data_IF_265161026902
#
_entry.id   IF_265161026902
#
_cell.length_a   1.000
_cell.length_b   1.000
_cell.length_c   1.000
_cell.angle_alpha   90.00
_cell.angle_beta   90.00
_cell.angle_gamma   90.00
#
_symmetry.space_group_name_H-M   'P 1'
#
loop_
_entity.id
_entity.type
_entity.pdbx_description
1 polymer ?
#
# COMPACT_ATOMS: atom_id res chain seq x y z
N UNK A 1 -25.47 -21.97 -22.26
CA UNK A 1 -25.01 -20.85 -20.89
C UNK A 1 -24.52 -21.27 -19.72
N UNK A 2 -23.35 -21.65 -19.44
CA UNK A 2 -22.76 -21.85 -17.97
C UNK A 2 -23.09 -20.64 -17.07
N UNK A 3 -23.21 -21.31 -16.13
CA UNK A 3 -23.34 -20.05 -15.12
C UNK A 3 -21.72 -19.76 -14.56
N UNK A 4 -21.41 -18.48 -15.06
CA UNK A 4 -19.52 -18.12 -14.22
C UNK A 4 -20.18 -18.50 -13.16
N UNK A 5 -19.57 -19.15 -12.02
CA UNK A 5 -19.61 -19.29 -10.93
C UNK A 5 -18.67 -17.71 -10.09
N UNK A 6 -18.92 -16.95 -9.82
CA UNK A 6 -18.59 -16.10 -8.90
C UNK A 6 -17.48 -16.50 -7.58
N UNK A 7 -16.37 -16.98 -8.44
CA UNK A 7 -15.11 -17.19 -7.26
C UNK A 7 -14.61 -15.89 -6.60
N UNK A 8 -15.02 -14.77 -7.05
CA UNK A 8 -13.92 -13.87 -6.02
C UNK A 8 -15.16 -13.30 -4.80
N UNK A 9 -16.81 -13.77 -4.75
CA UNK A 9 -17.34 -13.56 -3.79
C UNK A 9 -17.41 -13.77 -2.69
N UNK A 10 -16.63 -15.37 -2.78
CA UNK A 10 -16.53 -16.10 -1.24
C UNK A 10 -15.25 -15.75 -0.73
N UNK A 11 -14.43 -15.18 -1.18
CA UNK A 11 -13.14 -14.61 -0.44
C UNK A 11 -13.21 -13.18 0.26
N UNK A 12 -14.52 -12.51 -0.79
CA UNK A 12 -13.94 -11.04 0.29
C UNK A 12 -15.32 -11.28 1.48
N UNK A 13 -16.06 -12.10 1.33
CA UNK A 13 -16.81 -12.63 2.49
C UNK A 13 -16.60 -13.12 3.53
N UNK A 14 -15.06 -14.20 3.28
CA UNK A 14 -14.04 -14.44 4.49
C UNK A 14 -13.60 -13.54 4.95
N UNK A 15 -13.04 -12.52 4.59
CA UNK A 15 -12.42 -11.44 4.77
C UNK A 15 -13.14 -10.42 5.41
N UNK A 16 -14.39 -9.77 5.53
CA UNK A 16 -15.32 -9.14 5.99
C UNK A 16 -15.46 -9.68 7.13
N UNK A 17 -16.29 -10.92 7.74
CA UNK A 17 -16.49 -12.16 8.49
C UNK A 17 -15.04 -12.23 9.39
N UNK A 18 -13.53 -12.07 8.88
CA UNK A 18 -12.96 -11.72 9.95
C UNK A 18 -12.26 -10.47 10.13
N UNK A 19 -12.48 -9.43 9.35
CA UNK A 19 -12.96 -8.03 10.29
C UNK A 19 -13.37 -7.91 11.46
N UNK A 20 -15.17 -8.41 11.11
CA UNK A 20 -16.27 -8.27 12.05
C UNK A 20 -15.57 -9.04 13.69
N UNK A 21 -15.17 -10.37 13.55
CA UNK A 21 -14.77 -11.22 14.32
C UNK A 21 -14.46 -10.32 15.27
N UNK A 22 -12.78 -9.77 14.79
CA UNK A 22 -11.30 -8.96 14.85
C UNK A 22 -12.25 -7.81 15.93
N UNK A 23 -13.43 -6.90 15.60
CA UNK A 23 -13.69 -5.85 15.50
C UNK A 23 -14.60 -6.03 16.79
N UNK A 24 -15.39 -7.08 17.23
CA UNK A 24 -15.89 -7.75 18.53
C UNK A 24 -15.66 -8.03 19.60
N UNK A 25 -14.25 -9.13 19.00
CA UNK A 25 -13.12 -9.59 20.58
C UNK A 25 -12.69 -8.31 21.05
N UNK A 26 -11.96 -6.94 20.19
CA UNK A 26 -11.53 -5.80 20.85
C UNK A 26 -12.74 -5.05 20.72
N UNK A 27 -13.78 -4.77 20.77
CA UNK A 27 -14.83 -4.60 21.38
C UNK A 27 -15.18 -4.99 22.90
N UNK A 28 -15.30 -6.46 22.86
CA UNK A 28 -15.56 -7.39 24.40
C UNK A 28 -14.22 -6.70 25.16
N UNK A 29 -12.74 -6.65 24.62
CA UNK A 29 -11.45 -7.20 25.53
C UNK A 29 -11.16 -5.82 25.83
N UNK A 30 -11.59 -4.30 25.00
CA UNK A 30 -11.56 -3.17 25.58
C UNK A 30 -12.26 -2.10 25.69
N UNK A 31 -12.85 -1.42 26.19
CA UNK A 31 -14.04 -0.28 26.30
C UNK A 31 -13.69 0.98 25.40
N UNK A 32 -12.63 1.23 25.29
CA UNK A 32 -11.76 1.91 24.57
C UNK A 32 -11.73 1.70 22.89
N UNK A 33 -11.92 0.60 22.40
CA UNK A 33 -11.78 0.80 21.52
C UNK A 33 -13.03 1.38 20.39
N UNK A 34 -14.33 1.34 21.07
CA UNK A 34 -15.39 1.63 20.13
C UNK A 34 -15.18 3.68 20.35
N UNK A 35 -14.49 4.20 21.28
CA UNK A 35 -14.60 5.32 21.45
C UNK A 35 -14.42 6.31 20.10
N UNK A 36 -14.68 7.05 19.98
CA UNK A 36 -14.73 8.00 18.68
C UNK A 36 -13.84 8.10 18.21
N UNK A 37 -12.81 9.13 19.21
CA UNK A 37 -11.46 8.87 18.94
C UNK A 37 -10.37 7.74 18.58
N UNK A 38 -10.84 6.63 19.26
CA UNK A 38 -9.83 5.69 18.63
C UNK A 38 -10.52 4.92 17.50
N UNK A 39 -11.79 5.12 17.01
CA UNK A 39 -12.04 4.69 15.54
C UNK A 39 -11.78 5.86 14.62
N UNK A 40 -11.36 7.16 14.99
CA UNK A 40 -10.86 8.41 14.21
C UNK A 40 -9.54 7.63 13.88
N UNK A 41 -8.54 7.24 14.97
CA UNK A 41 -7.11 6.88 15.04
C UNK A 41 -7.15 5.67 14.06
N UNK A 42 -8.10 4.73 13.95
CA UNK A 42 -8.40 3.78 13.01
C UNK A 42 -8.29 4.17 11.37
N UNK A 43 -8.84 4.97 11.23
CA UNK A 43 -9.51 5.90 10.11
C UNK A 43 -8.32 6.33 9.45
N UNK A 44 -7.83 7.02 10.47
CA UNK A 44 -6.26 7.77 9.54
C UNK A 44 -5.07 6.84 9.95
N UNK A 45 -5.07 5.75 10.38
CA UNK A 45 -3.72 4.96 9.99
C UNK A 45 -4.54 4.16 8.56
N UNK A 46 -5.71 3.72 8.56
CA UNK A 46 -6.07 2.99 7.82
C UNK A 46 -5.91 3.50 6.51
N UNK A 47 -5.99 5.81 5.97
CA UNK A 47 -5.68 6.05 4.78
C UNK A 47 -4.18 6.24 4.76
N UNK A 48 -3.09 6.27 5.52
CA UNK A 48 -1.76 5.79 5.42
C UNK A 48 -1.82 4.40 4.80
N UNK A 49 -1.90 3.60 4.89
CA UNK A 49 -1.38 2.49 4.85
C UNK A 49 -2.33 2.00 3.51
N UNK A 50 -3.22 2.27 2.91
CA UNK A 50 -3.94 2.54 1.78
C UNK A 50 -3.87 2.94 0.68
N UNK A 51 -3.14 4.40 1.05
CA UNK A 51 -2.00 4.68 -0.17
C UNK A 51 -1.19 4.21 -0.64
N UNK A 52 -0.49 3.30 0.41
CA UNK A 52 0.64 2.55 0.02
C UNK A 52 0.46 1.09 -0.75
N UNK A 53 -1.13 0.80 -0.41
CA UNK A 53 -1.68 -0.49 -0.46
C UNK A 53 -1.95 0.04 -2.29
N UNK A 54 -2.76 0.84 -2.60
CA UNK A 54 -3.10 1.03 -3.71
C UNK A 54 -1.49 0.93 -4.70
N UNK A 55 -0.61 1.63 -4.38
CA UNK A 55 0.97 1.52 -4.95
C UNK A 55 1.52 0.16 -5.23
N UNK A 56 1.10 -0.63 -4.14
CA UNK A 56 1.67 -1.82 -4.05
C UNK A 56 0.85 -3.17 -4.52
N UNK A 57 -0.31 -3.05 -4.28
CA UNK A 57 -0.94 -3.26 -5.49
C UNK A 57 -0.71 -3.42 -6.88
N UNK A 58 -0.41 -2.59 -7.38
CA UNK A 58 -0.49 -2.28 -8.81
C UNK A 58 0.85 -3.45 -9.44
N UNK A 59 1.78 -2.95 -8.30
CA UNK A 59 2.95 -3.78 -8.41
C UNK A 59 3.35 -5.19 -8.56
N UNK A 60 1.91 -6.02 -7.26
CA UNK A 60 1.55 -7.11 -7.37
C UNK A 60 0.33 -7.47 -8.43
N UNK A 61 0.21 -7.04 -8.88
CA UNK A 61 -0.92 -7.74 -10.39
C UNK A 61 -0.12 -7.52 -11.29
N UNK A 62 0.84 -7.36 -11.21
CA UNK A 62 1.83 -7.26 -12.19
C UNK A 62 3.23 -7.96 -11.99
N UNK A 63 2.91 -9.13 -10.78
CA UNK A 63 3.67 -9.87 -10.28
C UNK A 63 4.99 -9.40 -10.07
N UNK A 64 5.29 -8.22 -9.62
CA UNK A 64 6.69 -7.49 -8.97
C UNK A 64 5.80 -6.92 -7.39
N UNK A 65 7.28 -6.72 -7.05
CA UNK A 65 7.12 -6.11 -5.55
C UNK A 65 7.56 -4.92 -5.33
N UNK A 66 7.43 -4.26 -4.44
CA UNK A 66 7.74 -2.86 -4.37
C UNK A 66 8.29 -2.22 -2.95
N UNK A 67 9.38 -2.92 -2.07
CA UNK A 67 9.21 -2.62 -0.58
C UNK A 67 10.31 -1.61 -0.51
N UNK A 68 10.44 -0.56 -1.64
CA UNK A 68 10.44 0.84 -1.02
C UNK A 68 9.69 1.67 -1.04
N UNK A 69 8.18 1.55 -0.83
CA UNK A 69 7.13 1.95 -0.85
C UNK A 69 7.25 2.92 0.68
N UNK A 70 7.45 2.41 1.96
CA UNK A 70 7.30 2.53 3.02
C UNK A 70 8.40 3.79 3.48
N UNK A 71 9.70 3.22 2.89
CA UNK A 71 11.10 4.18 2.92
C UNK A 71 10.98 5.78 2.15
N UNK A 72 10.14 5.42 0.60
CA UNK A 72 9.84 6.66 -0.09
C UNK A 72 8.81 7.21 0.65
N UNK A 73 8.23 6.95 1.45
CA UNK A 73 7.06 7.94 2.00
C UNK A 73 7.84 8.71 3.05
N UNK A 74 8.61 8.06 3.80
CA UNK A 74 9.22 8.85 4.94
C UNK A 74 10.18 9.68 3.98
N UNK A 75 10.85 9.29 3.38
CA UNK A 75 12.06 10.16 2.21
C UNK A 75 11.17 11.47 2.01
N UNK A 76 10.13 10.98 1.29
CA UNK A 76 9.25 12.42 0.73
C UNK A 76 8.77 13.25 2.04
N UNK A 77 8.55 12.59 2.80
CA UNK A 77 8.00 13.43 4.05
C UNK A 77 9.44 14.12 4.94
N UNK A 78 10.51 13.95 4.65
CA UNK A 78 11.33 14.19 5.44
C UNK A 78 12.56 15.33 4.13
N UNK A 79 11.62 14.91 3.05
CA UNK A 79 12.47 16.21 2.04
C UNK A 79 11.42 17.26 2.39
N UNK A 80 10.01 17.10 2.41
CA UNK A 80 9.44 18.46 2.42
C UNK A 80 9.59 19.04 3.53
N UNK A 81 9.93 18.71 4.89
CA UNK A 81 10.55 18.68 6.47
C UNK A 81 11.62 19.54 6.15
N UNK A 82 12.51 18.80 5.27
CA UNK A 82 13.89 19.95 5.12
C UNK A 82 13.73 21.05 4.58
N UNK A 83 13.03 21.34 3.31
CA UNK A 83 12.81 22.49 2.68
C UNK A 83 11.79 23.34 3.49
N UNK A 84 10.61 22.84 4.45
CA UNK A 84 9.92 23.79 4.94
C UNK A 84 10.91 24.35 6.33
N UNK A 85 11.77 23.67 7.08
CA UNK A 85 13.07 24.14 7.93
C UNK A 85 13.92 24.68 7.13
N UNK A 86 13.88 25.31 5.64
CA UNK A 86 15.17 26.42 5.15
C UNK A 86 14.12 27.34 4.47
N UNK A 87 13.02 27.84 4.80
CA UNK A 87 12.02 28.59 4.73
C UNK A 87 10.88 28.84 4.04
N UNK A 88 10.31 27.53 3.45
CA UNK A 88 9.84 27.31 2.17
C UNK A 88 8.69 27.28 2.83
N UNK A 89 7.81 28.15 2.84
CA UNK A 89 6.49 28.34 3.60
C UNK A 89 4.98 27.65 2.87
N UNK A 90 5.05 27.63 1.69
CA UNK A 90 3.92 27.15 0.69
C UNK A 90 4.23 25.56 1.31
N UNK A 91 3.17 25.23 1.86
CA UNK A 91 2.39 23.37 2.04
C UNK A 91 1.83 22.82 0.47
N UNK A 92 1.38 23.76 -0.06
CA UNK A 92 1.00 22.71 -1.49
C UNK A 92 2.51 22.86 -2.24
N UNK A 93 3.00 23.58 -2.41
CA UNK A 93 4.62 23.64 -3.35
C UNK A 93 5.20 22.42 -2.72
N UNK A 94 5.46 22.36 -1.44
CA UNK A 94 6.27 21.56 -0.65
C UNK A 94 5.25 19.91 -0.48
N UNK A 95 3.69 19.97 -0.98
CA UNK A 95 3.58 18.61 -1.22
C UNK A 95 3.85 18.42 -2.86
N UNK A 96 3.78 19.72 -3.78
CA UNK A 96 3.87 18.68 -5.25
C UNK A 96 5.21 18.60 -5.15
N UNK A 97 6.46 19.20 -4.61
CA UNK A 97 7.80 18.66 -4.71
C UNK A 97 7.70 17.08 -4.12
N UNK A 98 6.93 16.63 -2.67
CA UNK A 98 6.96 15.50 -2.30
C UNK A 98 6.47 14.39 -3.21
N UNK A 99 5.33 14.79 -3.89
CA UNK A 99 4.73 13.74 -5.02
C UNK A 99 5.85 13.53 -5.83
N UNK A 100 6.28 14.75 -7.24
CA UNK A 100 7.03 14.30 -7.99
C UNK A 100 9.17 13.73 -7.46
N UNK A 101 8.65 13.84 -6.17
CA UNK A 101 10.18 13.32 -5.64
C UNK A 101 9.43 11.62 -5.70
N UNK A 102 8.72 11.35 -5.05
CA UNK A 102 8.34 10.04 -4.86
C UNK A 102 7.62 9.40 -6.34
N UNK A 103 7.14 10.34 -7.17
CA UNK A 103 7.14 9.59 -9.12
C UNK A 103 8.77 9.30 -9.39
N UNK A 104 9.29 10.12 -9.31
CA UNK A 104 10.67 10.01 -9.80
C UNK A 104 11.73 9.02 -9.27
N UNK A 105 11.35 8.14 -8.09
CA UNK A 105 11.70 7.09 -7.75
C UNK A 105 10.99 6.06 -8.11
N UNK A 106 9.90 6.14 -7.88
CA UNK A 106 8.97 4.86 -8.45
C UNK A 106 9.65 4.47 -10.12
N UNK A 107 9.80 5.70 -10.74
CA UNK A 107 9.51 5.85 -12.19
C UNK A 107 11.57 5.02 -12.66
N UNK A 108 12.67 5.79 -11.09
CA UNK A 108 13.55 5.46 -11.10
C UNK A 108 13.72 3.18 -11.61
N UNK A 109 12.61 3.02 -10.22
CA UNK A 109 12.58 1.61 -10.00
C UNK A 109 12.35 0.82 -10.45
N UNK A 110 10.93 1.45 -11.92
CA UNK A 110 9.99 0.73 -12.94
C UNK A 110 11.33 0.75 -14.28
N UNK A 111 12.54 1.84 -14.46
CA UNK A 111 13.53 1.85 -15.36
C UNK A 111 14.44 0.93 -15.21
N UNK A 112 14.92 0.53 -13.85
CA UNK A 112 15.65 -0.46 -13.22
C UNK A 112 14.95 -1.59 -13.76
N UNK A 113 14.10 -1.72 -13.55
CA UNK A 113 13.21 -3.53 -13.54
C UNK A 113 13.20 -3.43 -15.36
N UNK A 114 12.96 -2.47 -15.80
CA UNK A 114 12.34 -3.35 -17.37
C UNK A 114 13.20 -2.50 -18.23
N UNK A 115 14.31 -1.99 -18.52
CA UNK A 115 15.14 -0.56 -19.15
C UNK A 115 16.73 -1.59 -19.04
N UNK A 116 16.57 -1.52 -17.64
CA UNK A 116 18.42 -2.19 -17.60
C UNK A 116 18.16 -3.57 -16.85
N UNK A 117 17.34 -4.52 -16.92
CA UNK A 117 16.99 -5.50 -16.80
C UNK A 117 17.10 -6.08 -15.48
N UNK A 118 17.34 -5.61 -14.46
CA UNK A 118 17.92 -6.05 -13.50
C UNK A 118 16.55 -7.27 -13.09
N UNK A 119 17.23 -8.27 -12.78
CA UNK A 119 16.80 -9.73 -12.76
C UNK A 119 15.53 -10.08 -11.77
N UNK A 120 15.01 -9.41 -10.68
CA UNK A 120 14.20 -9.38 -9.95
C UNK A 120 13.55 -7.83 -9.34
N UNK A 121 12.93 -7.89 -9.14
CA UNK A 121 11.93 -6.36 -8.61
C UNK A 121 12.76 -6.14 -7.15
N UNK A 122 12.38 -7.22 -6.66
CA UNK A 122 13.21 -7.39 -5.25
C UNK A 122 14.31 -7.05 -4.75
N UNK A 123 15.18 -6.97 -5.92
CA UNK A 123 17.16 -6.56 -5.87
C UNK A 123 17.02 -5.08 -5.96
N UNK A 124 15.99 -4.83 -7.18
CA UNK A 124 15.93 -3.14 -7.13
C UNK A 124 15.58 -2.23 -6.11
N UNK A 125 14.14 -2.87 -5.25
CA UNK A 125 13.01 -2.34 -4.75
C UNK A 125 14.09 -2.40 -3.27
N UNK A 126 14.64 -3.49 -2.96
CA UNK A 126 15.31 -3.18 -1.47
C UNK A 126 16.67 -2.33 -1.45
N UNK A 127 17.26 -2.59 -2.61
CA UNK A 127 18.44 -1.73 -2.84
C UNK A 127 17.72 -0.04 -2.42
N UNK A 128 16.85 0.21 -3.35
CA UNK A 128 15.67 1.50 -3.15
C UNK A 128 15.56 1.87 -1.85
N UNK A 129 14.81 0.91 -1.08
CA UNK A 129 14.82 1.52 0.52
C UNK A 129 15.99 1.47 1.31
N UNK A 130 16.92 1.02 1.57
CA UNK A 130 18.10 1.51 1.80
C UNK A 130 18.93 2.87 1.43
N UNK A 131 18.72 3.01 0.11
CA UNK A 131 19.18 4.43 -0.58
C UNK A 131 18.04 5.36 0.30
N UNK A 132 17.24 4.75 0.27
CA UNK A 132 15.83 6.71 0.59
C UNK A 132 16.40 6.50 2.03
N UNK A 133 16.48 5.16 2.47
CA UNK A 133 16.51 5.19 3.96
C UNK A 133 17.99 6.28 4.74
N UNK A 134 18.88 6.11 3.84
CA UNK A 134 19.81 7.19 3.98
C UNK A 134 20.14 8.55 3.34
N UNK A 135 19.12 9.14 2.58
CA UNK A 135 18.90 10.00 2.07
C UNK A 135 18.07 10.63 2.91
N UNK A 136 16.74 9.97 3.62
CA UNK A 136 16.12 10.52 4.34
C UNK A 136 16.68 11.25 5.93
N UNK A 137 17.73 10.26 6.39
CA UNK A 137 18.91 10.36 7.53
C UNK A 137 19.79 12.15 6.44
N UNK A 138 20.33 11.87 5.60
CA UNK A 138 20.69 13.27 5.64
C UNK A 138 19.94 14.15 5.03
N UNK A 139 19.07 14.38 4.48
CA UNK A 139 18.07 15.76 4.29
C UNK A 139 17.82 16.33 5.73
N UNK A 140 17.59 15.40 6.83
CA UNK A 140 17.18 16.09 7.87
C UNK A 140 18.04 15.67 8.91
N UNK A 141 19.58 15.69 8.62
CA UNK A 141 20.87 15.54 9.87
C UNK A 141 20.50 14.64 10.66
N UNK A 142 19.89 13.60 10.65
CA UNK A 142 19.18 12.80 11.00
C UNK A 142 18.86 13.06 12.42
N UNK A 143 17.65 14.35 12.93
CA UNK A 143 16.91 15.00 13.39
C UNK A 143 15.69 15.05 13.13
N UNK A 144 14.86 15.06 14.29
CA UNK A 144 13.32 15.24 13.96
C UNK A 144 13.19 16.27 13.47
N UNK A 145 12.31 16.43 12.51
CA UNK A 145 11.80 18.07 12.15
C UNK A 145 9.79 17.90 12.07
N UNK A 146 9.56 19.27 12.55
CA UNK A 146 8.22 19.72 13.15
C UNK A 146 7.83 21.20 12.63
N UNK A 147 8.72 21.24 11.41
CA UNK A 147 8.36 23.06 10.83
C UNK A 147 7.19 22.86 9.93
N UNK A 148 5.94 22.10 9.80
CA UNK A 148 5.39 21.96 8.51
C UNK A 148 4.10 23.20 8.77
N UNK A 149 3.59 23.62 7.27
CA UNK A 149 2.80 25.03 7.38
C UNK A 149 1.45 23.83 7.54
N UNK A 150 0.89 24.69 8.16
CA UNK A 150 -0.86 24.47 8.40
C UNK A 150 -1.19 23.80 7.32
N UNK A 151 -1.17 24.24 5.98
CA UNK A 151 -1.70 23.52 4.97
C UNK A 151 -1.38 22.37 4.72
N UNK A 152 -0.26 22.12 5.01
CA UNK A 152 0.29 20.69 4.55
C UNK A 152 -0.30 19.77 6.66
N UNK A 153 -0.76 20.65 7.04
CA UNK A 153 -1.81 19.68 8.43
C UNK A 153 -3.12 19.33 8.39
N UNK A 154 -3.77 20.14 7.19
CA UNK A 154 -5.03 20.32 6.75
C UNK A 154 -5.93 18.56 6.93
N UNK A 155 -4.77 18.19 5.71
CA UNK A 155 -5.18 16.47 5.07
C UNK A 155 -5.64 15.47 6.73
N UNK A 156 -3.89 15.39 7.55
CA UNK A 156 -4.15 14.76 8.21
C UNK A 156 -4.80 15.00 9.74
N UNK A 157 -5.02 16.49 9.44
CA UNK A 157 -5.91 16.74 11.31
C UNK A 157 -7.53 17.23 10.92
N UNK A 158 -7.70 17.39 9.69
CA UNK A 158 -9.30 18.20 9.55
C UNK A 158 -9.95 17.05 9.29
N UNK A 159 -10.96 17.10 9.82
CA UNK A 159 -12.35 15.91 9.81
C UNK A 159 -13.06 16.72 9.13
N UNK A 160 -14.27 16.08 8.60
CA UNK A 160 -15.68 16.81 7.57
C UNK A 160 -16.94 16.09 7.81
N UNK A 161 -17.90 16.24 8.60
CA UNK A 161 -18.99 15.77 8.97
C UNK A 161 -18.70 14.29 9.71
N UNK A 162 -17.48 14.67 10.43
CA UNK A 162 -16.89 13.61 11.87
C UNK A 162 -15.87 12.14 11.01
N UNK A 163 -15.51 12.39 9.95
CA UNK A 163 -14.51 11.60 9.28
C UNK A 163 -13.22 12.54 8.40
N UNK A 164 -12.56 11.88 9.38
CA UNK A 164 -11.05 12.62 8.78
C UNK A 164 -10.76 12.89 6.99
N UNK A 165 -10.09 13.73 6.58
CA UNK A 165 -10.50 14.51 5.18
C UNK A 165 -9.19 13.23 4.65
N UNK A 166 -8.10 12.79 5.39
CA UNK A 166 -7.49 11.56 4.95
C UNK A 166 -7.99 10.55 4.32
N UNK A 167 -9.00 10.22 5.38
CA UNK A 167 -9.73 8.75 4.72
C UNK A 167 -10.67 8.79 3.59
N UNK A 168 -11.65 10.28 3.80
CA UNK A 168 -12.36 10.34 2.51
C UNK A 168 -11.77 10.69 1.03
N UNK A 169 -10.42 11.22 1.18
CA UNK A 169 -9.85 11.13 -0.13
C UNK A 169 -9.25 9.60 -0.49
N UNK A 170 -8.67 9.32 0.61
CA UNK A 170 -8.64 7.46 0.00
C UNK A 170 -9.98 6.87 -0.17
N UNK A 171 -10.98 7.09 -0.04
CA UNK A 171 -12.11 6.57 -0.41
C UNK A 171 -12.69 7.08 -1.90
N UNK A 172 -12.48 8.14 -2.61
CA UNK A 172 -12.60 8.79 -3.57
C UNK A 172 -11.50 8.29 -4.63
N UNK A 173 -10.59 7.82 -4.28
CA UNK A 173 -8.86 7.25 -5.12
C UNK A 173 -9.06 6.08 -5.32
N UNK A 174 -9.72 4.97 -3.83
CA UNK A 174 -9.85 3.47 -4.44
C UNK A 174 -11.24 3.82 -5.32
N UNK A 175 -12.16 4.40 -5.24
CA UNK A 175 -12.86 4.44 -6.32
C UNK A 175 -12.48 4.60 -7.57
N UNK A 176 -11.56 5.92 -7.90
CA UNK A 176 -11.29 5.93 -9.14
C UNK A 176 -10.18 5.23 -9.65
N UNK A 177 -9.42 4.02 -8.82
CA UNK A 177 -8.67 3.09 -9.35
C UNK A 177 -9.14 1.92 -9.95
N UNK A 178 -10.39 1.88 -8.72
CA UNK A 178 -11.02 1.02 -9.36
C UNK A 178 -12.01 0.80 -10.61
N UNK A 179 -12.15 2.10 -10.93
CA UNK A 179 -12.58 2.47 -12.50
C UNK A 179 -11.29 2.49 -13.49
N UNK A 180 -10.20 2.96 -12.74
CA UNK A 180 -9.25 2.61 -14.27
C UNK A 180 -8.43 1.17 -14.25
N UNK A 181 -8.57 0.44 -13.21
CA UNK A 181 -8.23 -1.04 -13.61
C UNK A 181 -9.14 -1.86 -14.38
N UNK A 182 -10.47 -1.42 -14.06
CA UNK A 182 -11.61 -1.89 -14.63
C UNK A 182 -12.01 -1.87 -15.94
N UNK A 183 -11.77 -0.25 -16.10
CA UNK A 183 -12.60 0.16 -17.63
C UNK A 183 -11.47 0.90 -18.14
N UNK A 184 -10.38 0.61 -17.98
CA UNK A 184 -9.18 1.32 -19.65
C UNK A 184 -8.58 0.54 -19.49
N UNK A 185 -8.06 0.59 -20.83
CA UNK A 185 -7.00 -0.40 -21.72
C UNK A 185 -5.62 -0.76 -20.65
N UNK A 186 -4.99 0.57 -20.36
CA UNK A 186 -4.04 0.53 -19.47
C UNK A 186 -4.33 -0.64 -17.98
N UNK A 187 -5.67 -0.38 -17.51
CA UNK A 187 -5.80 -1.25 -16.00
C UNK A 187 -6.03 -2.47 -16.61
N UNK A 188 -6.72 -3.33 -18.06
CA UNK A 188 -6.60 -4.26 -18.62
C UNK A 188 -5.26 -5.06 -19.11
N UNK A 189 -4.51 -4.09 -19.33
CA UNK A 189 -2.67 -4.25 -19.56
C UNK A 189 -2.18 -5.16 -18.21
N UNK A 190 -2.11 -4.38 -16.94
CA UNK A 190 -1.59 -4.42 -15.67
C UNK A 190 -2.30 -5.96 -15.09
N UNK A 191 -3.33 -6.11 -15.84
CA UNK A 191 -3.76 -7.60 -15.47
C UNK A 191 -3.22 -8.53 -16.17
N UNK A 192 -3.28 -8.18 -17.70
CA UNK A 192 -2.86 -9.63 -18.89
C UNK A 192 -1.16 -9.66 -18.40
N UNK A 193 -0.66 -8.59 -18.23
CA UNK A 193 1.09 -8.51 -18.36
C UNK A 193 1.15 -9.44 -17.11
N UNK A 194 0.43 -9.22 -15.61
CA UNK A 194 0.57 -10.14 -14.86
C UNK A 194 0.64 -11.78 -14.56
N UNK A 195 -0.88 -11.86 -15.74
CA UNK A 195 -1.10 -13.11 -16.03
C UNK A 195 -0.12 -14.12 -16.91
N UNK A 196 0.12 -13.66 -17.73
CA UNK A 196 1.47 -13.60 -18.87
C UNK A 196 2.14 -12.97 -18.94
N UNK A 197 3.22 -12.23 -18.92
CA UNK A 197 4.39 -11.25 -19.36
C UNK A 197 4.48 -11.41 -20.89
N UNK A 198 4.49 -12.64 -21.30
CA UNK A 198 5.36 -13.00 -23.04
C UNK A 198 4.11 -13.23 -23.59
N UNK A 199 2.91 -13.71 -23.26
CA UNK A 199 1.83 -13.28 -24.10
C UNK A 199 1.36 -11.89 -25.00
N UNK A 200 1.45 -11.39 -23.23
CA UNK A 200 1.04 -9.66 -23.36
C UNK A 200 2.24 -8.77 -24.29
N UNK A 201 3.18 -9.10 -24.21
CA UNK A 201 4.47 -8.43 -25.19
C UNK A 201 4.08 -9.25 -26.47
N UNK A 202 3.56 -10.13 -26.94
CA UNK A 202 3.51 -11.23 -28.08
C UNK A 202 2.23 -10.48 -28.50
N UNK A 203 1.23 -9.57 -27.72
CA UNK A 203 0.10 -9.31 -27.99
C UNK A 203 0.40 -7.47 -28.69
N UNK A 204 1.17 -7.44 -28.87
CA UNK A 204 2.00 -5.99 -29.03
C UNK A 204 1.83 -4.81 -27.97
N UNK A 205 1.32 -5.19 -26.46
CA UNK A 205 1.32 -4.39 -25.56
C UNK A 205 3.09 -4.27 -25.45
N UNK A 206 3.27 -3.23 -24.59
CA UNK A 206 4.35 -2.46 -24.46
C UNK A 206 4.62 -2.94 -22.73
N UNK A 207 4.75 -4.06 -22.08
CA UNK A 207 5.06 -4.26 -21.27
C UNK A 207 6.06 -3.29 -20.09
N UNK A 208 7.02 -3.21 -20.63
CA UNK A 208 8.13 -2.05 -20.07
C UNK A 208 7.49 -1.45 -19.51
N UNK A 209 6.52 -0.23 -20.45
CA UNK A 209 5.83 0.75 -20.42
C UNK A 209 4.79 0.57 -19.04
N UNK A 210 3.88 -0.52 -19.12
CA UNK A 210 3.00 -1.11 -17.74
C UNK A 210 3.64 -1.41 -16.72
N UNK A 211 4.93 -2.03 -16.65
CA UNK A 211 5.71 -2.17 -15.54
C UNK A 211 6.01 -0.69 -15.01
N UNK A 212 7.10 -0.08 -15.93
CA UNK A 212 7.58 1.72 -15.42
C UNK A 212 6.40 2.04 -14.83
N UNK A 213 5.13 2.34 -15.23
CA UNK A 213 4.09 3.02 -14.51
C UNK A 213 3.55 2.30 -13.28
N UNK A 214 3.80 1.36 -13.20
CA UNK A 214 2.98 0.57 -12.09
C UNK A 214 3.55 0.53 -10.97
N UNK A 215 5.11 0.98 -11.10
CA UNK A 215 6.26 1.40 -10.20
C UNK A 215 6.38 3.01 -10.04
N UNK A 216 6.35 3.69 -11.11
CA UNK A 216 6.14 5.27 -10.71
C UNK A 216 4.27 5.71 -10.02
N UNK A 217 3.43 5.08 -10.10
CA UNK A 217 2.15 5.17 -9.29
C UNK A 217 2.60 4.99 -8.03
N UNK A 218 3.10 3.62 -7.98
CA UNK A 218 3.60 3.32 -6.57
C UNK A 218 4.39 4.20 -5.70
N UNK A 219 5.13 5.02 -6.50
CA UNK A 219 5.81 6.12 -6.05
C UNK A 219 5.23 7.48 -5.59
N UNK A 220 4.54 8.10 -6.18
CA UNK A 220 3.24 8.52 -6.03
C UNK A 220 2.38 8.08 -4.79
N UNK A 221 1.92 7.50 -4.88
CA UNK A 221 0.99 6.69 -3.89
C UNK A 221 2.13 7.09 -2.38
N UNK A 222 3.10 6.52 -2.28
CA UNK A 222 4.02 6.93 -1.45
C UNK A 222 4.44 7.99 -0.43
N UNK A 223 4.60 9.02 -1.71
CA UNK A 223 4.68 10.25 -1.61
C UNK A 223 3.42 10.70 -1.12
N UNK A 224 2.17 10.60 -1.21
CA UNK A 224 0.82 10.93 -0.73
C UNK A 224 0.65 10.44 0.75
N UNK A 225 1.28 9.08 1.28
CA UNK A 225 0.95 8.72 2.18
C UNK A 225 1.80 9.39 3.18
N UNK A 226 2.91 9.27 2.88
CA UNK A 226 4.24 10.79 3.52
C UNK A 226 3.48 11.97 3.81
N UNK A 227 2.99 12.05 2.94
CA UNK A 227 1.82 13.89 3.06
C UNK A 227 0.78 13.90 4.52
N UNK A 228 0.29 12.39 4.19
CA UNK A 228 -0.96 12.47 4.99
C UNK A 228 0.21 12.16 6.60
N UNK A 229 0.95 11.35 6.70
CA UNK A 229 1.74 10.64 7.68
C UNK A 229 2.24 12.45 8.42
N UNK A 230 2.92 12.93 7.89
CA UNK A 230 3.15 14.68 8.64
C UNK A 230 1.93 15.03 8.44
N UNK A 231 1.19 15.36 7.94
CA UNK A 231 -0.41 15.98 8.39
C UNK A 231 -0.82 15.69 9.38
N UNK A 232 -0.51 14.05 9.66
CA UNK A 232 -1.42 13.59 10.63
C UNK A 232 -0.42 13.91 12.67
N UNK A 233 0.86 13.93 12.14
CA UNK A 233 1.79 13.72 13.25
C UNK A 233 2.44 15.14 13.61
N UNK A 234 2.75 16.36 12.37
CA UNK A 234 3.10 17.27 12.41
C UNK A 234 4.99 17.02 12.50
N UNK A 235 5.14 15.54 12.38
CA UNK A 235 6.57 15.44 12.27
C UNK A 235 7.03 14.83 11.43
N UNK A 236 8.42 14.80 11.16
CA UNK A 236 9.03 13.72 10.04
C UNK A 236 10.62 12.89 10.97
N UNK A 237 10.80 11.58 10.66
CA UNK A 237 12.09 11.54 11.19
C UNK A 237 12.60 10.69 10.42
N UNK A 238 13.60 10.57 9.97
CA UNK A 238 14.42 9.78 8.88
C UNK A 238 14.65 8.24 9.15
N UNK A 239 14.73 7.86 10.50
CA UNK A 239 14.85 6.73 11.29
C UNK A 239 13.69 5.29 10.93
N UNK A 240 12.71 6.59 10.30
CA UNK A 240 11.16 5.45 10.30
C UNK A 240 11.20 5.53 9.03
N UNK A 241 12.03 5.69 8.27
CA UNK A 241 12.02 4.72 7.07
C UNK A 241 12.41 3.06 7.13
N UNK A 242 12.67 2.44 8.55
CA UNK A 242 13.42 1.58 8.57
C UNK A 242 11.68 0.33 9.05
N UNK A 243 11.08 1.13 9.81
CA UNK A 243 9.42 0.45 9.77
C UNK A 243 8.76 -0.01 8.64
N UNK A 244 8.14 -1.25 8.94
CA UNK A 244 7.79 -1.96 8.12
C UNK A 244 6.61 -1.90 7.53
N UNK A 245 5.85 -0.76 7.07
CA UNK A 245 5.47 -0.18 6.22
C UNK A 245 5.05 -0.87 4.83
N UNK A 246 6.22 -1.08 4.14
CA UNK A 246 6.12 -2.31 3.04
C UNK A 246 5.61 -3.29 3.33
N UNK A 247 6.06 -4.20 3.87
CA UNK A 247 5.46 -5.31 4.80
C UNK A 247 3.76 -5.20 5.30
N UNK A 248 3.30 -4.24 5.66
CA UNK A 248 2.10 -3.64 6.08
C UNK A 248 1.09 -3.68 4.73
N UNK A 249 1.46 -3.04 3.47
CA UNK A 249 1.05 -2.62 2.20
C UNK A 249 0.92 -3.66 1.71
N UNK A 250 2.12 -4.83 1.92
CA UNK A 250 1.70 -6.30 0.96
C UNK A 250 0.62 -7.33 1.97
N UNK A 251 1.13 -7.21 2.90
CA UNK A 251 -0.27 -8.27 3.94
C UNK A 251 -1.32 -7.54 3.34
N UNK A 252 -1.82 -6.08 3.63
CA UNK A 252 -3.36 -5.46 3.10
C UNK A 252 -3.94 -6.17 1.80
N UNK A 253 -2.77 -6.17 0.47
CA UNK A 253 -2.96 -6.50 -0.64
C UNK A 253 -3.24 -8.20 -0.92
N UNK A 254 -2.16 -8.80 -0.03
CA UNK A 254 -2.63 -10.67 0.16
C UNK A 254 -3.77 -11.11 1.05
N UNK A 255 -4.36 -9.93 2.04
CA UNK A 255 -5.39 -10.77 2.93
C UNK A 255 -6.66 -10.17 1.86
N UNK A 256 -6.37 -8.89 1.18
CA UNK A 256 -7.10 -8.29 0.29
C UNK A 256 -7.88 -9.58 -0.83
N UNK A 257 -6.82 -10.04 -0.92
CA UNK A 257 -7.21 -11.27 -2.12
C UNK A 257 -6.16 -10.91 -3.66
N UNK A 258 -5.03 -9.84 -3.36
CA UNK A 258 -4.65 -10.06 -4.66
C UNK A 258 -2.79 -11.00 -4.42
N UNK A 259 -2.60 -11.53 -5.90
CA UNK A 259 -1.65 -13.36 -5.93
C UNK A 259 -0.52 -12.98 -6.01
N UNK A 260 0.57 -13.15 -5.47
CA UNK A 260 2.12 -12.79 -5.20
C UNK A 260 2.26 -13.41 -6.77
N UNK A 261 1.81 -14.16 -7.64
CA UNK A 261 1.47 -14.57 -8.58
C UNK A 261 1.20 -13.84 -9.97
N UNK A 262 0.91 -12.72 -9.64
CA UNK A 262 0.45 -11.68 -10.40
C UNK A 262 -1.26 -12.27 -11.21
N UNK A 263 -1.62 -11.01 -12.18
CA UNK A 263 -3.12 -11.42 -12.66
C UNK A 263 -3.79 -11.00 -11.44
N UNK A 264 -3.95 -11.13 -10.74
CA UNK A 264 -5.21 -10.90 -9.36
C UNK A 264 -4.79 -10.38 -8.58
N UNK A 265 -6.23 -9.40 -7.92
CA UNK A 265 -6.26 -8.60 -7.10
C UNK A 265 -7.17 -7.50 -7.39
N UNK A 266 -8.10 -6.45 -6.17
CA UNK A 266 -9.06 -5.55 -6.23
C UNK A 266 -9.01 -4.63 -5.54
N UNK A 267 -9.29 -3.04 -6.01
CA UNK A 267 -9.68 -2.31 -5.19
C UNK A 267 -10.41 -3.00 -3.54
N UNK A 268 -11.16 -3.29 -4.18
CA UNK A 268 -11.85 -3.33 -2.76
C UNK A 268 -11.82 -4.41 -1.67
N UNK A 269 -11.08 -5.51 -2.10
CA UNK A 269 -10.20 -6.47 -0.95
C UNK A 269 -8.99 -5.71 -0.62
N UNK A 270 -8.22 -4.82 -0.99
CA UNK A 270 -7.30 -4.52 -0.67
C UNK A 270 -8.03 -3.15 0.10
N UNK A 271 -8.71 -2.63 0.73
CA UNK A 271 -9.39 -1.90 1.20
C UNK A 271 -9.84 -2.55 2.23
N UNK A 272 -10.52 -3.92 2.21
CA UNK A 272 -10.38 -4.53 3.43
C UNK A 272 -9.22 -4.94 4.09
N UNK A 273 -8.54 -5.48 3.25
CA UNK A 273 -7.11 -5.51 3.83
C UNK A 273 -6.42 -4.76 4.70
N UNK A 274 -6.53 -3.26 4.49
CA UNK A 274 -5.95 -2.06 4.78
C UNK A 274 -6.53 -1.77 6.31
N UNK A 275 -7.69 -2.20 6.28
CA UNK A 275 -8.87 -2.36 7.65
C UNK A 275 -8.36 -3.06 8.22
N UNK A 276 -8.32 -4.49 7.99
CA UNK A 276 -7.41 -5.18 9.05
C UNK A 276 -6.49 -5.31 9.49
N UNK A 277 -5.32 -4.74 8.80
CA UNK A 277 -4.05 -4.30 9.34
C UNK A 277 -4.41 -3.20 10.20
N UNK A 278 -5.31 -2.11 9.76
CA UNK A 278 -5.17 -1.11 11.27
C UNK A 278 -5.76 -1.77 12.19
N UNK A 279 -6.71 -1.60 12.35
CA UNK A 279 -7.75 -2.91 13.30
C UNK A 279 -6.56 -3.51 14.64
N UNK A 280 -5.82 -4.53 13.63
CA UNK A 280 -4.93 -5.60 14.16
C UNK A 280 -3.88 -4.41 15.27
N UNK A 281 -3.07 -3.54 14.55
CA UNK A 281 -2.34 -2.72 15.04
C UNK A 281 -2.73 -2.07 16.01
N UNK A 282 -4.19 -1.40 15.92
CA UNK A 282 -4.77 -0.79 16.67
C UNK A 282 -5.02 -1.39 17.98
N UNK A 283 -5.93 -2.30 18.06
CA UNK A 283 -6.27 -3.46 18.75
C UNK A 283 -4.73 -3.80 19.94
N UNK A 284 -3.55 -4.14 19.32
CA UNK A 284 -2.28 -4.27 19.82
C UNK A 284 -1.74 -3.16 20.75
N UNK A 285 -1.74 -1.91 19.85
CA UNK A 285 -1.60 -1.10 20.84
C UNK A 285 -2.88 -0.66 22.21
N UNK A 286 -4.35 -0.95 21.98
CA UNK A 286 -4.99 -1.00 23.16
C UNK A 286 -5.45 -1.60 24.01
N UNK A 287 -4.62 -2.98 23.49
CA UNK A 287 -4.14 -3.99 24.51
C UNK A 287 -2.91 -3.97 25.39
N UNK A 288 -2.18 -2.92 24.84
CA UNK A 288 -0.64 -2.90 25.44
C UNK A 288 0.26 -4.11 24.98
N UNK A 289 0.16 -4.42 23.85
CA UNK A 289 0.89 -5.37 23.16
C UNK A 289 2.42 -4.88 23.19
N UNK A 290 3.75 -5.65 23.37
CA UNK A 290 4.67 -5.18 23.16
C UNK A 290 5.12 -5.07 21.60
N UNK A 291 5.93 -3.93 20.69
CA UNK A 291 6.04 -3.99 19.60
C UNK A 291 6.83 -5.22 18.79
N UNK A 292 7.52 -5.43 19.79
CA UNK A 292 8.36 -7.03 19.19
C UNK A 292 7.20 -7.94 19.29
N UNK A 293 6.22 -8.09 19.73
CA UNK A 293 5.38 -9.13 19.36
C UNK A 293 3.94 -8.96 18.71
N UNK A 294 4.14 -7.45 18.81
CA UNK A 294 3.38 -7.32 17.04
C UNK A 294 3.87 -7.35 15.73
N UNK A 295 5.43 -7.32 15.68
CA UNK A 295 5.89 -7.66 14.77
C UNK A 295 5.78 -9.13 14.42
N UNK A 296 6.07 -9.88 15.09
CA UNK A 296 5.76 -11.32 15.35
C UNK A 296 3.91 -12.04 14.46
N UNK A 297 3.47 -11.60 15.24
CA UNK A 297 2.20 -11.85 15.12
C UNK A 297 1.83 -11.16 13.54
N UNK A 298 2.02 -10.07 12.58
CA UNK A 298 2.03 -9.74 11.73
C UNK A 298 3.30 -11.02 10.86
N UNK A 299 4.27 -10.82 10.90
CA UNK A 299 4.81 -11.98 10.07
C UNK A 299 4.46 -13.24 10.12
N UNK A 300 4.06 -13.91 11.06
CA UNK A 300 2.92 -14.80 10.77
C UNK A 300 1.71 -14.81 10.43
N UNK A 301 1.16 -13.59 10.24
CA UNK A 301 -0.08 -13.26 9.32
C UNK A 301 0.35 -13.65 7.91
N UNK A 302 0.95 -12.61 7.93
CA UNK A 302 1.99 -12.64 6.28
C UNK A 302 2.56 -13.85 5.72
N UNK A 303 3.02 -14.97 6.18
CA UNK A 303 3.41 -15.93 6.08
C UNK A 303 2.03 -17.22 5.57
N UNK A 304 1.21 -16.52 6.56
CA UNK A 304 -0.37 -17.75 6.69
C UNK A 304 -1.25 -16.89 5.35
N UNK A 305 -1.04 -15.76 4.73
CA UNK A 305 -1.93 -15.57 3.76
C UNK A 305 -1.53 -15.93 2.97
N UNK A 306 0.40 -15.63 2.30
CA UNK A 306 0.44 -16.14 1.44
C UNK A 306 0.75 -17.85 1.09
N UNK A 307 1.06 -18.26 2.51
CA UNK A 307 0.32 -19.56 2.14
C UNK A 307 -0.67 -20.22 1.93
N UNK A 308 -2.00 -20.10 2.18
CA UNK A 308 -3.27 -20.24 1.95
C UNK A 308 -3.88 -19.65 0.06
N UNK A 309 -2.85 -18.32 0.08
CA UNK A 309 -2.63 -18.01 -1.89
C UNK A 309 -2.08 -18.97 -2.88
N UNK A 310 -0.91 -19.55 -2.37
CA UNK A 310 0.02 -20.67 -2.80
C UNK A 310 -0.91 -21.88 -3.23
N UNK A 311 -1.56 -22.35 -1.74
CA UNK A 311 -2.32 -22.95 -1.90
C UNK A 311 -3.56 -23.10 -2.58
N UNK A 312 -4.30 -22.10 -2.90
CA UNK A 312 -5.64 -22.15 -3.75
C UNK A 312 -5.10 -21.51 -5.42
N UNK A 313 -4.22 -21.22 -5.66
CA UNK A 313 -3.07 -21.34 -6.81
C UNK A 313 -3.06 -22.83 -7.38
N UNK A 314 -2.73 -23.89 -6.51
CA UNK A 314 -2.37 -24.95 -6.56
C UNK A 314 -3.76 -25.59 -7.06
N UNK A 315 -4.59 -25.43 -5.92
CA UNK A 315 -5.88 -26.23 -6.08
C UNK A 315 -6.61 -25.70 -7.28
N UNK A 316 -6.69 -24.52 -7.87
CA UNK A 316 -7.19 -24.18 -9.11
C UNK A 316 -6.62 -24.37 -10.34
N UNK A 317 -4.96 -24.39 -10.61
CA UNK A 317 -4.45 -25.08 -11.37
C UNK A 317 -4.74 -26.67 -11.77
N UNK A 318 -5.12 -27.87 -10.30
CA UNK A 318 -5.84 -28.79 -10.22
C UNK A 318 -7.10 -29.32 -11.25
N UNK A 319 -7.95 -28.11 -10.61
CA UNK A 319 -9.50 -28.26 -11.00
C UNK A 319 -9.52 -27.68 -12.77
N UNK A 320 -8.60 -26.94 -13.14
CA UNK A 320 -8.17 -26.55 -14.26
C UNK A 320 -8.03 -28.09 -15.30
N UNK A 321 -6.77 -28.61 -14.74
CA UNK A 321 -6.53 -29.83 -15.47
C UNK A 321 -7.33 -30.70 -15.94
N UNK A 322 -8.43 -31.30 -14.29
CA UNK A 322 -9.28 -32.23 -14.48
C UNK A 322 -10.03 -32.10 -15.25
N UNK A 323 -10.63 -30.48 -15.69
CA UNK A 323 -11.26 -30.41 -16.56
C UNK A 323 -11.46 -30.58 -17.63
N UNK A 324 -9.88 -30.29 -17.83
CA UNK A 324 -8.96 -30.27 -19.49
C UNK A 324 -9.16 -31.42 -19.74
N UNK A 325 -8.92 -32.77 -18.83
CA UNK A 325 -8.95 -34.28 -19.39
C UNK A 325 -10.66 -35.01 -19.24
N UNK A 326 -11.55 -34.00 -19.09
CA UNK A 326 -12.88 -34.42 -19.41
C UNK A 326 -13.43 -34.06 -20.78
#
# INVERSE_FOLDING_TARGET
MTKKKKSGSGFQLGTILALVIMCLFLAISNKNFYSYSNLMSILKQTAFNAFLAVGMLLCLITAGIDLSVGANAVFCACLMGALSKSGMSSGILLMIIGILAGGLVGFINGTLLTRLHLPHPFVSTLGMKNVLWGLALLVTGSQMINTFPASVQWLGLTTIVGFPVSFIVVIVLYIVMHVFLSKTALGRSIYCAGGNMEATRLSGINTANVLTFCYTMSGIMAALAGIVSVGRSGICNGANATQPYDTDAIAACIIGGASFTGGKGTMFGTMLGCLIISVLRNGFTLLSIDSAVQNIVLGLVIILAVLMDVIRAQMEAKRRRLAAAK
#
